data_IF_562584935031
#
_entry.id   IF_562584935031
#
_cell.length_a   1.000
_cell.length_b   1.000
_cell.length_c   1.000
_cell.angle_alpha   90.00
_cell.angle_beta   90.00
_cell.angle_gamma   90.00
#
_symmetry.space_group_name_H-M   'P 1'
#
loop_
_entity.id
_entity.type
_entity.pdbx_description
1 polymer ?
#
# COMPACT_ATOMS: atom_id res chain seq x y z
N UNK A 1 -9.61 1.61 -36.16
CA UNK A 1 -8.43 2.45 -35.03
C UNK A 1 -7.33 1.39 -34.16
N UNK A 2 -6.08 2.14 -34.65
CA UNK A 2 -4.78 1.75 -34.75
C UNK A 2 -4.46 2.01 -33.38
N UNK A 3 -4.31 0.87 -32.09
CA UNK A 3 -4.16 1.24 -30.63
C UNK A 3 -2.99 1.74 -30.41
N UNK A 4 -2.73 3.00 -30.50
CA UNK A 4 -1.49 3.87 -29.40
C UNK A 4 -1.06 2.88 -28.86
N UNK A 5 0.39 2.23 -28.68
CA UNK A 5 1.21 1.33 -27.55
C UNK A 5 1.01 2.74 -26.66
N UNK A 6 0.43 2.10 -25.60
CA UNK A 6 0.41 3.03 -24.45
C UNK A 6 2.14 3.05 -23.78
N UNK A 7 2.46 4.16 -23.23
CA UNK A 7 3.70 4.33 -23.44
C UNK A 7 4.39 4.01 -21.69
N UNK A 8 3.68 4.07 -21.39
CA UNK A 8 3.89 3.78 -19.58
C UNK A 8 2.81 2.19 -19.12
N UNK A 9 3.80 1.33 -18.50
CA UNK A 9 3.70 0.84 -17.77
C UNK A 9 3.84 0.33 -16.14
N UNK A 10 3.23 0.25 -15.63
CA UNK A 10 2.89 0.39 -13.77
C UNK A 10 2.64 -1.18 -13.29
N UNK A 11 3.36 -1.07 -12.06
CA UNK A 11 3.12 -2.72 -11.20
C UNK A 11 2.64 -2.02 -10.01
N UNK A 12 1.43 -2.00 -9.65
CA UNK A 12 0.60 -1.85 -8.29
C UNK A 12 1.05 -3.48 -7.53
N UNK A 13 1.46 -3.10 -6.21
CA UNK A 13 1.73 -4.24 -5.35
C UNK A 13 1.50 -4.46 -4.01
N UNK A 14 0.57 -5.44 -3.60
CA UNK A 14 -0.19 -5.32 -2.57
C UNK A 14 0.83 -5.84 -1.34
N UNK A 15 0.47 -4.91 0.11
CA UNK A 15 1.69 -5.20 0.70
C UNK A 15 1.39 -6.52 1.75
N UNK A 16 0.72 -7.39 0.77
CA UNK A 16 0.43 -9.02 1.57
C UNK A 16 -1.14 -9.25 0.88
N UNK A 17 -1.02 -10.73 0.66
CA UNK A 17 -1.90 -11.48 0.21
C UNK A 17 -2.50 -12.31 1.93
N UNK A 18 -3.83 -12.58 1.43
CA UNK A 18 -4.45 -13.23 3.08
C UNK A 18 -4.97 -14.72 2.36
N UNK A 19 -4.80 -15.34 3.18
CA UNK A 19 -5.24 -17.02 2.76
C UNK A 19 -7.06 -16.78 2.59
N UNK A 20 -7.14 -17.74 1.14
CA UNK A 20 -8.70 -17.15 1.04
C UNK A 20 -9.43 -18.14 2.10
N UNK A 21 -11.00 -17.77 2.33
CA UNK A 21 -11.95 -17.91 3.31
C UNK A 21 -10.94 -17.86 5.09
N UNK A 22 -10.00 -17.42 5.07
CA UNK A 22 -9.74 -17.25 6.57
C UNK A 22 -10.60 -16.39 7.08
N UNK A 23 -10.67 -16.79 8.40
CA UNK A 23 -11.99 -15.76 9.46
C UNK A 23 -11.43 -14.39 9.69
N UNK A 24 -10.28 -14.37 9.58
CA UNK A 24 -9.45 -12.64 9.53
C UNK A 24 -9.00 -11.84 8.13
N UNK A 25 -9.22 -12.46 6.95
CA UNK A 25 -9.24 -12.25 5.11
C UNK A 25 -10.57 -10.74 5.08
N UNK A 26 -10.05 -9.83 4.56
CA UNK A 26 -10.64 -9.03 4.26
C UNK A 26 -10.83 -9.78 2.22
N UNK A 27 -11.91 -9.30 1.81
CA UNK A 27 -11.73 -9.40 0.04
C UNK A 27 -10.93 -8.75 -0.63
N UNK A 28 -10.34 -7.83 -0.20
CA UNK A 28 -9.09 -7.08 -1.13
C UNK A 28 -7.76 -7.56 -1.13
N UNK A 29 -7.88 -8.40 0.16
CA UNK A 29 -6.33 -8.83 0.35
C UNK A 29 -6.35 -10.48 -0.02
N UNK A 30 -7.63 -11.00 -0.13
CA UNK A 30 -7.89 -12.19 -0.48
C UNK A 30 -7.80 -12.70 -2.11
N UNK A 31 -7.39 -13.59 -2.63
CA UNK A 31 -7.54 -14.10 -4.12
C UNK A 31 -9.06 -14.46 -4.20
N UNK A 32 -8.90 -13.84 -5.92
CA UNK A 32 -10.74 -14.04 -6.00
C UNK A 32 -11.61 -12.78 -7.00
N UNK A 33 -10.90 -11.67 -6.95
CA UNK A 33 -11.18 -10.47 -7.36
C UNK A 33 -10.58 -10.00 -8.19
N UNK A 34 -10.98 -8.97 -9.13
CA UNK A 34 -10.17 -8.71 -10.46
C UNK A 34 -9.02 -7.65 -9.78
N UNK A 35 -8.24 -7.63 -10.79
CA UNK A 35 -7.57 -5.86 -10.24
C UNK A 35 -8.21 -4.69 -9.98
N UNK A 36 -8.90 -4.68 -11.14
CA UNK A 36 -9.69 -3.52 -10.91
C UNK A 36 -10.81 -3.34 -9.50
N UNK A 37 -11.34 -4.87 -8.91
CA UNK A 37 -12.24 -4.48 -7.75
C UNK A 37 -10.92 -4.64 -6.56
N UNK A 38 -9.86 -4.79 -6.52
CA UNK A 38 -8.95 -4.91 -5.48
C UNK A 38 -8.15 -3.32 -5.81
N UNK A 39 -8.29 -2.84 -6.26
CA UNK A 39 -7.80 -1.51 -6.88
C UNK A 39 -8.84 -0.32 -6.42
N UNK A 40 -10.30 -1.33 -5.82
CA UNK A 40 -11.08 -0.31 -5.43
C UNK A 40 -12.18 1.00 -6.85
N UNK A 41 -11.40 0.60 -7.70
CA UNK A 41 -11.64 1.21 -8.58
C UNK A 41 -12.83 2.56 -9.23
N UNK A 42 -13.94 1.54 -8.77
CA UNK A 42 -15.24 2.24 -9.12
C UNK A 42 -15.41 3.02 -8.01
N UNK A 43 -15.15 2.64 -6.56
CA UNK A 43 -15.50 2.84 -5.02
C UNK A 43 -15.00 4.38 -5.29
N UNK A 44 -13.50 4.39 -5.50
CA UNK A 44 -12.78 5.55 -5.62
C UNK A 44 -12.28 6.56 -6.38
N UNK A 45 -13.08 5.88 -7.43
CA UNK A 45 -13.52 6.81 -9.01
C UNK A 45 -11.92 7.39 -9.87
N UNK A 46 -10.94 6.13 -9.63
CA UNK A 46 -9.80 6.44 -9.70
C UNK A 46 -9.24 5.59 -11.59
N UNK A 47 -10.51 5.25 -12.35
CA UNK A 47 -10.20 4.89 -13.50
C UNK A 47 -9.70 5.29 -14.33
N UNK A 48 -10.08 7.15 -14.29
CA UNK A 48 -9.86 8.54 -15.17
C UNK A 48 -8.32 8.42 -14.69
N UNK A 49 -7.55 8.31 -13.88
CA UNK A 49 -6.31 8.43 -13.83
C UNK A 49 -5.34 7.67 -14.16
N UNK A 50 -5.63 6.53 -14.62
CA UNK A 50 -4.53 5.23 -15.60
C UNK A 50 -5.20 5.08 -16.82
N UNK A 51 -6.30 6.08 -17.78
CA UNK A 51 -6.33 5.86 -18.83
C UNK A 51 -5.45 5.42 -20.23
N UNK A 52 -4.13 6.69 -19.80
CA UNK A 52 -2.92 6.50 -20.57
C UNK A 52 -1.90 5.48 -20.09
N UNK A 53 -2.31 4.72 -19.32
CA UNK A 53 -1.12 4.02 -18.45
C UNK A 53 -1.59 2.89 -18.45
N UNK A 54 -0.45 1.45 -19.07
CA UNK A 54 -1.19 -0.13 -18.92
C UNK A 54 -0.37 -0.49 -17.21
N UNK A 55 -1.27 -1.41 -16.81
CA UNK A 55 -1.24 -1.26 -15.21
C UNK A 55 -1.73 -2.42 -15.11
N UNK A 56 -0.59 -4.12 -14.68
CA UNK A 56 -0.93 -4.87 -13.69
C UNK A 56 -1.10 -4.87 -11.85
N UNK A 57 -1.44 -5.57 -11.52
CA UNK A 57 -0.94 -5.91 -9.80
C UNK A 57 -1.23 -7.06 -9.58
N UNK A 58 0.08 -6.57 -8.17
CA UNK A 58 0.23 -8.28 -7.98
C UNK A 58 -0.33 -8.16 -6.41
N UNK A 59 -0.29 -9.21 -6.56
CA UNK A 59 -1.52 -9.48 -4.70
C UNK A 59 -0.30 -9.70 -3.36
N UNK A 60 0.89 -8.84 -3.98
CA UNK A 60 2.03 -8.94 -2.34
C UNK A 60 2.60 -10.54 -2.19
N UNK A 61 3.45 -10.63 -1.46
CA UNK A 61 3.46 -12.43 -0.78
C UNK A 61 2.29 -12.50 0.31
N UNK A 62 2.40 -14.14 0.27
CA UNK A 62 1.19 -14.58 1.52
C UNK A 62 1.62 -13.81 2.97
N UNK A 63 0.84 -13.69 3.38
CA UNK A 63 0.76 -12.90 4.81
C UNK A 63 2.54 -14.43 5.38
N UNK A 64 3.33 -13.91 6.53
CA UNK A 64 4.42 -14.55 6.64
C UNK A 64 3.79 -15.05 8.32
N UNK A 65 3.10 -13.59 9.00
CA UNK A 65 3.31 -14.14 10.29
C UNK A 65 1.73 -14.67 10.52
N UNK A 66 0.59 -14.90 10.09
CA UNK A 66 -0.79 -15.36 9.54
C UNK A 66 -1.76 -15.02 8.82
N UNK A 67 -3.18 -15.07 9.13
CA UNK A 67 -3.90 -15.22 8.10
C UNK A 67 -4.53 -13.52 8.69
N UNK A 68 -4.32 -12.95 9.25
CA UNK A 68 -4.91 -11.07 9.86
C UNK A 68 -4.27 -10.23 8.71
N UNK A 69 -4.71 -8.88 8.54
CA UNK A 69 -3.79 -7.64 7.94
C UNK A 69 -2.93 -7.58 9.46
N UNK A 70 -1.50 -6.12 8.15
CA UNK A 70 -0.88 -5.95 8.66
C UNK A 70 -0.95 -4.69 9.93
N UNK A 71 -0.81 -4.57 11.39
CA UNK A 71 -0.90 -3.16 11.95
C UNK A 71 0.18 -3.54 12.85
N UNK A 72 0.78 -4.27 13.46
CA UNK A 72 2.20 -3.96 14.55
C UNK A 72 3.65 -3.58 13.69
N UNK A 73 4.57 -2.88 14.10
CA UNK A 73 5.48 -2.98 13.29
C UNK A 73 6.34 -4.31 13.19
N UNK A 74 6.05 -5.26 14.02
CA UNK A 74 6.80 -6.99 13.80
C UNK A 74 6.48 -7.14 12.49
N UNK A 75 4.82 -6.94 12.39
CA UNK A 75 4.50 -7.53 10.91
C UNK A 75 4.42 -6.58 10.18
N UNK A 76 4.47 -5.12 9.75
CA UNK A 76 5.26 -4.69 9.06
C UNK A 76 6.49 -4.83 8.51
N UNK A 77 7.41 -5.60 9.47
CA UNK A 77 9.06 -5.62 9.53
C UNK A 77 8.84 -7.11 8.17
N UNK A 78 8.54 -8.26 8.58
CA UNK A 78 7.88 -9.65 7.81
C UNK A 78 7.65 -9.24 6.59
N UNK A 79 6.32 -8.42 6.28
CA UNK A 79 5.68 -7.83 5.25
C UNK A 79 6.95 -7.33 4.05
N UNK A 80 7.47 -6.35 4.47
CA UNK A 80 8.85 -5.94 3.84
C UNK A 80 9.94 -6.54 3.40
N UNK A 81 9.85 -7.19 4.29
CA UNK A 81 11.22 -8.53 3.66
C UNK A 81 10.55 -9.63 2.79
N UNK A 82 9.56 -9.51 3.00
CA UNK A 82 8.58 -10.82 2.04
C UNK A 82 8.00 -10.30 0.98
N UNK A 83 8.29 -9.00 0.51
CA UNK A 83 7.78 -8.20 -0.50
C UNK A 83 9.14 -7.46 -1.79
N UNK A 84 10.28 -7.50 -0.95
CA UNK A 84 11.61 -7.38 -1.78
C UNK A 84 11.92 -8.44 -2.75
N UNK A 85 11.42 -9.51 -3.03
CA UNK A 85 11.83 -10.47 -3.86
C UNK A 85 10.62 -10.13 -5.17
N UNK A 86 9.89 -9.25 -4.98
CA UNK A 86 8.50 -9.61 -5.73
C UNK A 86 8.77 -8.18 -6.53
N UNK A 87 9.55 -7.04 -5.64
CA UNK A 87 9.88 -5.71 -6.12
C UNK A 87 10.88 -6.28 -6.98
N UNK A 88 12.33 -6.86 -6.67
CA UNK A 88 13.03 -7.29 -7.59
C UNK A 88 12.78 -8.13 -9.14
N UNK A 89 12.00 -8.79 -8.84
CA UNK A 89 11.59 -9.96 -9.91
C UNK A 89 11.26 -8.67 -11.38
N UNK A 90 9.73 -7.72 -10.28
CA UNK A 90 9.51 -6.97 -11.55
C UNK A 90 10.57 -6.08 -12.18
N UNK A 91 11.69 -5.61 -11.42
CA UNK A 91 12.62 -5.02 -12.03
C UNK A 91 13.35 -5.95 -13.08
N UNK A 92 13.95 -6.83 -12.79
CA UNK A 92 14.63 -7.81 -13.51
C UNK A 92 13.66 -7.52 -15.02
N UNK A 93 12.44 -8.49 -14.50
CA UNK A 93 11.24 -8.85 -15.81
C UNK A 93 11.58 -7.35 -17.11
N UNK A 94 12.04 -6.14 -16.75
CA UNK A 94 12.12 -5.08 -17.91
C UNK A 94 11.21 -4.64 -18.46
N UNK A 95 9.71 -5.26 -17.52
CA UNK A 95 8.31 -4.93 -18.07
C UNK A 95 7.58 -3.65 -17.55
N UNK A 96 8.15 -3.04 -16.57
CA UNK A 96 7.62 -1.98 -16.18
C UNK A 96 8.70 -1.12 -16.12
N UNK A 97 7.70 0.59 -15.87
CA UNK A 97 8.63 1.21 -15.82
C UNK A 97 8.22 2.40 -14.78
N UNK A 98 7.36 1.60 -13.50
CA UNK A 98 7.25 2.18 -12.53
C UNK A 98 6.71 1.47 -11.32
N UNK A 99 6.80 1.29 -10.20
CA UNK A 99 6.00 0.54 -9.30
C UNK A 99 5.19 1.17 -7.68
N UNK A 100 4.45 1.05 -8.27
CA UNK A 100 3.96 1.92 -6.64
C UNK A 100 2.67 0.58 -5.61
N UNK A 101 3.92 0.99 -4.30
CA UNK A 101 3.32 0.32 -3.19
C UNK A 101 2.56 0.55 -2.68
N UNK A 102 1.05 -0.46 -2.64
CA UNK A 102 0.10 -0.40 -1.74
C UNK A 102 0.55 -0.43 -0.22
N UNK A 103 -0.80 -0.16 -0.28
CA UNK A 103 -0.83 -0.04 1.69
C UNK A 103 -0.30 1.52 2.72
N UNK A 104 -1.04 1.74 3.55
CA UNK A 104 -0.13 2.80 4.46
C UNK A 104 0.85 3.24 5.12
N UNK A 105 0.63 2.09 5.63
CA UNK A 105 2.36 2.17 6.10
C UNK A 105 3.77 1.57 5.62
N UNK A 106 3.83 1.70 4.38
CA UNK A 106 5.30 1.02 3.44
C UNK A 106 6.18 0.33 3.83
N UNK A 107 5.70 -0.65 3.84
CA UNK A 107 6.61 -1.63 4.31
C UNK A 107 7.52 -1.81 2.98
N UNK A 108 8.43 -2.26 3.32
CA UNK A 108 9.75 -2.01 2.39
C UNK A 108 9.82 -0.95 1.55
N UNK A 109 9.71 0.29 1.49
CA UNK A 109 9.06 1.25 0.53
C UNK A 109 10.60 1.62 0.56
N UNK A 110 11.58 1.86 1.27
CA UNK A 110 13.15 2.56 0.99
C UNK A 110 14.03 1.43 0.46
N UNK A 111 13.95 0.43 0.79
CA UNK A 111 15.03 -0.98 0.97
C UNK A 111 14.03 -0.77 -1.22
N UNK A 112 12.84 -1.01 -1.49
CA UNK A 112 12.62 -1.50 -2.74
C UNK A 112 12.94 -0.24 -4.13
N UNK A 113 13.07 1.00 -3.51
CA UNK A 113 14.03 2.22 -4.24
C UNK A 113 15.32 1.75 -4.36
N UNK A 114 15.87 0.96 -3.49
CA UNK A 114 17.34 0.73 -3.35
C UNK A 114 17.71 -0.17 -4.53
N UNK A 115 16.30 -1.43 -4.52
CA UNK A 115 16.56 -2.72 -5.60
C UNK A 115 16.22 -1.99 -6.78
N UNK A 116 15.34 -1.11 -6.89
CA UNK A 116 15.14 -0.87 -8.10
C UNK A 116 15.75 0.73 -8.61
N UNK A 117 16.46 1.21 -7.90
CA UNK A 117 17.43 2.14 -8.60
C UNK A 117 18.45 2.16 -9.83
N UNK A 118 19.08 0.88 -9.89
CA UNK A 118 20.41 -0.04 -10.49
C UNK A 118 19.47 -0.20 -11.78
N UNK A 119 17.60 -0.11 -12.26
CA UNK A 119 17.25 -0.61 -13.36
C UNK A 119 16.80 0.71 -13.57
N UNK A 120 16.65 2.29 -12.79
CA UNK A 120 16.07 3.15 -13.57
C UNK A 120 14.60 3.19 -12.83
N UNK A 121 13.99 2.47 -12.37
CA UNK A 121 12.66 2.48 -11.71
C UNK A 121 11.90 3.19 -10.71
N UNK A 122 11.50 4.01 -10.96
CA UNK A 122 10.78 5.53 -9.99
C UNK A 122 9.81 4.11 -9.25
N UNK A 123 10.11 3.96 -7.87
CA UNK A 123 9.49 3.32 -6.48
C UNK A 123 8.86 4.23 -5.81
N UNK A 124 7.31 3.85 -6.13
CA UNK A 124 6.62 5.55 -4.42
C UNK A 124 5.68 4.37 -4.18
N UNK A 125 5.21 4.90 -2.83
CA UNK A 125 4.44 4.39 -1.75
C UNK A 125 3.09 5.32 -1.67
N UNK A 126 1.63 4.77 -1.03
CA UNK A 126 0.71 5.76 -0.52
C UNK A 126 1.01 6.67 0.48
N UNK A 127 1.78 6.31 1.44
CA UNK A 127 1.52 7.29 2.84
C UNK A 127 2.80 8.49 2.50
N UNK A 128 3.74 8.30 1.39
CA UNK A 128 4.68 9.36 1.12
C UNK A 128 3.81 10.56 -0.45
N UNK A 129 3.41 9.18 -0.88
CA UNK A 129 2.61 10.18 -2.04
C UNK A 129 1.18 10.93 -1.68
N UNK A 130 1.03 10.45 -1.16
CA UNK A 130 -0.38 11.49 -0.43
C UNK A 130 -0.05 12.46 0.61
N UNK A 131 1.41 12.55 1.81
CA UNK A 131 1.67 13.55 2.55
C UNK A 131 2.08 14.49 1.19
N UNK A 132 2.71 14.25 0.63
CA UNK A 132 3.67 14.97 -0.21
C UNK A 132 2.02 15.82 -1.54
N UNK A 133 1.25 15.09 -1.90
CA UNK A 133 0.08 15.97 -2.55
C UNK A 133 -1.06 16.67 -1.36
N UNK A 134 -0.98 16.30 -0.09
CA UNK A 134 -1.52 17.31 0.82
C UNK A 134 -0.88 18.53 1.23
N UNK A 135 0.43 18.09 1.18
CA UNK A 135 1.43 19.09 1.33
C UNK A 135 1.64 20.36 0.17
N UNK A 136 0.71 20.39 -1.19
CA UNK A 136 0.18 21.32 -1.98
C UNK A 136 -1.05 21.54 -2.33
N UNK A 137 -1.49 20.93 -1.43
CA UNK A 137 -3.22 21.17 -1.33
C UNK A 137 -3.41 22.39 -0.75
N UNK A 138 -2.60 22.43 0.68
CA UNK A 138 -2.90 23.41 2.08
C UNK A 138 -1.77 23.48 2.83
N UNK A 139 -1.77 24.49 3.59
CA UNK A 139 -0.89 24.48 4.62
C UNK A 139 -0.34 23.74 5.96
N UNK A 140 -1.15 22.65 6.05
CA UNK A 140 -1.37 22.27 6.62
C UNK A 140 -2.28 21.00 6.41
N UNK A 141 -1.73 19.51 6.88
CA UNK A 141 -2.75 18.22 6.52
C UNK A 141 -3.08 17.57 8.15
N UNK A 142 -3.94 16.86 8.02
CA UNK A 142 -4.00 15.73 8.84
C UNK A 142 -4.11 14.76 8.52
N UNK A 143 -3.88 13.46 9.20
CA UNK A 143 -3.69 11.90 9.32
C UNK A 143 -5.07 11.41 9.65
N UNK A 144 -5.91 10.73 8.94
CA UNK A 144 -7.07 9.84 9.90
C UNK A 144 -6.19 8.48 9.52
N UNK A 145 -6.67 7.79 10.93
CA UNK A 145 -5.75 6.62 10.74
C UNK A 145 -7.01 5.65 11.60
N UNK A 146 -6.77 4.24 11.52
CA UNK A 146 -7.59 3.03 12.24
C UNK A 146 -7.14 2.37 13.41
N UNK A 147 -6.33 2.32 13.82
CA UNK A 147 -5.44 1.88 15.29
C UNK A 147 -5.26 2.79 15.74
N UNK A 148 -4.43 2.61 17.07
CA UNK A 148 -3.72 3.80 17.86
C UNK A 148 -2.18 3.41 17.39
N UNK A 149 -1.87 1.62 17.34
CA UNK A 149 -0.41 1.01 16.83
C UNK A 149 -0.32 1.79 15.56
N UNK A 150 -0.93 1.36 14.91
CA UNK A 150 -1.24 2.31 13.40
C UNK A 150 -0.62 3.80 13.44
N UNK A 151 -1.20 4.84 14.15
CA UNK A 151 -1.23 6.21 13.95
C UNK A 151 0.13 6.09 14.45
N UNK A 152 0.60 5.07 15.83
CA UNK A 152 2.26 5.55 15.82
C UNK A 152 3.28 5.53 14.86
N UNK A 153 2.94 4.03 13.97
CA UNK A 153 3.64 4.30 12.56
C UNK A 153 3.61 5.45 11.92
N UNK A 154 2.65 5.96 11.37
CA UNK A 154 2.52 7.32 10.67
C UNK A 154 3.09 8.60 11.38
N UNK A 155 3.13 8.51 12.86
CA UNK A 155 4.02 9.64 13.37
C UNK A 155 5.46 9.32 12.63
N UNK A 156 5.79 8.08 12.60
CA UNK A 156 7.59 7.98 12.39
C UNK A 156 7.70 8.13 10.85
N UNK A 157 6.41 8.03 9.99
CA UNK A 157 6.25 8.49 8.69
C UNK A 157 6.25 10.08 8.38
N UNK A 158 5.83 10.76 9.19
CA UNK A 158 5.70 12.25 9.44
C UNK A 158 7.07 12.77 9.55
N UNK A 159 7.70 11.73 10.24
CA UNK A 159 9.07 12.10 11.02
C UNK A 159 10.45 12.31 9.77
N UNK A 160 10.37 10.73 9.11
CA UNK A 160 10.90 10.03 8.48
C UNK A 160 10.60 10.96 7.12
N UNK A 161 9.71 11.50 6.49
CA UNK A 161 9.61 12.13 5.11
C UNK A 161 9.57 14.03 5.50
N UNK A 162 9.75 14.17 6.91
CA UNK A 162 10.12 15.61 7.09
C UNK A 162 9.13 16.40 6.99
N UNK A 163 7.89 15.77 7.49
CA UNK A 163 6.48 16.80 7.58
C UNK A 163 5.92 17.34 8.63
N UNK A 164 6.84 17.45 9.47
CA UNK A 164 6.80 17.39 10.99
C UNK A 164 5.56 18.77 11.20
N UNK A 165 6.64 19.75 10.23
CA UNK A 165 5.88 21.41 10.35
C UNK A 165 4.43 21.44 9.33
N UNK A 166 4.34 20.25 8.74
CA UNK A 166 3.04 20.43 7.54
C UNK A 166 1.94 19.48 8.03
N UNK A 167 1.66 18.42 9.05
CA UNK A 167 1.44 17.58 10.11
C UNK A 167 0.74 18.38 10.95
N UNK A 168 -0.71 18.43 10.95
CA UNK A 168 -1.35 19.35 12.16
C UNK A 168 -1.89 17.97 13.15
N UNK A 169 -2.21 17.24 12.67
CA UNK A 169 -2.87 15.74 13.93
C UNK A 169 -2.78 14.58 13.34
N UNK A 170 -2.33 13.53 13.59
CA UNK A 170 -2.45 11.89 13.14
C UNK A 170 -3.72 11.61 14.39
N UNK A 171 -5.12 11.22 13.53
CA UNK A 171 -6.36 11.09 14.34
C UNK A 171 -6.59 9.79 14.27
N UNK A 172 -7.31 8.62 15.28
CA UNK A 172 -7.87 7.69 15.02
C UNK A 172 -9.26 7.92 15.14
N UNK A 173 -9.67 6.92 14.48
CA UNK A 173 -11.40 6.17 14.31
C UNK A 173 -11.81 5.03 15.29
N UNK A 174 -10.56 4.31 15.91
CA UNK A 174 -10.78 3.46 17.00
C UNK A 174 -11.43 1.93 16.29
N UNK A 175 -11.51 1.86 14.93
CA UNK A 175 -11.67 0.52 14.40
C UNK A 175 -10.27 -0.50 14.04
N UNK A 176 -10.54 -1.30 14.30
CA UNK A 176 -9.33 -2.80 14.51
C UNK A 176 -9.69 -3.24 13.56
N UNK A 177 -8.66 -3.96 12.63
CA UNK A 177 -8.43 -5.21 11.42
C UNK A 177 -9.13 -6.56 12.37
N UNK A 178 -10.10 -7.16 11.97
CA UNK A 178 -10.40 -8.42 12.17
C UNK A 178 -8.72 -8.90 12.39
N UNK A 179 -8.68 -9.76 13.86
CA UNK A 179 -7.57 -10.22 14.03
C UNK A 179 -7.76 -11.28 15.45
N UNK A 180 -7.00 -12.22 15.78
CA UNK A 180 -6.62 -13.07 17.07
C UNK A 180 -6.74 -11.92 18.11
N UNK A 181 -6.95 -12.28 19.11
CA UNK A 181 -7.15 -11.66 20.29
C UNK A 181 -8.08 -9.82 20.80
N UNK A 182 -9.11 -9.72 19.33
CA UNK A 182 -9.23 -8.57 19.29
C UNK A 182 -10.63 -9.11 18.88
N UNK A 183 -11.57 -10.14 18.90
CA UNK A 183 -12.63 -10.52 18.40
C UNK A 183 -13.81 -10.21 19.00
N UNK A 184 -13.32 -9.45 20.24
CA UNK A 184 -14.67 -8.29 20.70
C UNK A 184 -14.47 -7.04 20.72
N UNK A 185 -13.81 -6.60 19.62
CA UNK A 185 -13.41 -5.27 19.32
C UNK A 185 -14.27 -5.01 17.96
N UNK A 186 -14.62 -3.51 17.55
CA UNK A 186 -15.42 -3.19 16.44
C UNK A 186 -14.04 -3.41 15.08
N UNK A 187 -14.55 -4.23 14.13
CA UNK A 187 -13.75 -4.20 13.10
C UNK A 187 -13.94 -3.30 11.47
N UNK A 188 -12.86 -2.42 11.32
CA UNK A 188 -12.81 -1.89 10.15
C UNK A 188 -13.44 -2.62 8.78
N UNK A 189 -13.73 -3.55 8.97
CA UNK A 189 -14.77 -4.90 7.98
C UNK A 189 -16.23 -4.89 7.86
N UNK A 190 -16.62 -4.36 9.02
CA UNK A 190 -17.74 -4.45 9.72
C UNK A 190 -18.57 -3.25 9.47
#
# INVERSE_FOLDING_TARGET
MSGEKKKYRFLFIQPFQLPQGSRFADKYHAPGLSKEDRMRMNYLNIRHLLEDVEWDFHGGPPAPYGDWAVETREEFCYVAAARLPIVREACESGKYNAIVLLGGGEPGFLESREIARKYGIPVTSCAFSQMHIASTLGNKFSVIDFTEIHNMFYYDLVVRHRFTDRCASIRNINYYHARPGHENQTSIAE
#
